data_IF_780853488148
#
_entry.id   IF_780853488148
#
_cell.length_a   1.000
_cell.length_b   1.000
_cell.length_c   1.000
_cell.angle_alpha   90.00
_cell.angle_beta   90.00
_cell.angle_gamma   90.00
#
_symmetry.space_group_name_H-M   'P 1'
#
loop_
_entity.id
_entity.type
_entity.pdbx_description
1 polymer ?
#
# COMPACT_ATOMS: atom_id res chain seq x y z
N UNK A 1 9.95 14.53 -5.47
CA UNK A 1 8.16 14.81 -5.24
C UNK A 1 7.84 13.84 -4.53
N UNK A 2 6.96 14.47 -3.46
CA UNK A 2 5.80 13.91 -2.29
C UNK A 2 4.77 13.71 -2.24
N UNK A 3 4.60 12.16 -2.18
CA UNK A 3 3.28 11.34 -1.68
C UNK A 3 2.59 11.68 -0.73
N UNK A 4 1.54 11.97 -1.17
CA UNK A 4 0.63 12.26 0.00
C UNK A 4 -0.71 11.13 0.04
N UNK A 5 -0.52 10.37 1.11
CA UNK A 5 -1.56 9.23 0.82
C UNK A 5 -3.05 9.14 2.15
N UNK A 6 -3.71 9.25 1.95
CA UNK A 6 -5.01 9.45 2.85
C UNK A 6 -5.75 8.00 2.90
N UNK A 7 -5.65 6.81 3.25
CA UNK A 7 -5.93 5.57 3.40
C UNK A 7 -7.03 5.22 4.32
N UNK A 8 -7.76 4.76 4.04
CA UNK A 8 -9.40 4.23 4.40
C UNK A 8 -8.68 3.40 5.82
N UNK A 9 -10.00 3.23 6.70
CA UNK A 9 -9.20 1.97 7.72
C UNK A 9 -9.04 0.49 7.61
N UNK A 10 -9.26 -0.11 6.69
CA UNK A 10 -8.96 -1.03 5.83
C UNK A 10 -8.06 -1.00 5.33
N UNK A 11 -7.32 0.27 4.09
CA UNK A 11 -6.36 0.25 3.33
C UNK A 11 -5.07 0.18 4.42
N UNK A 12 -5.43 1.07 5.74
CA UNK A 12 -4.41 1.08 6.65
C UNK A 12 -4.02 -0.63 7.64
N UNK A 13 -5.43 -0.65 7.51
CA UNK A 13 -5.02 -2.69 7.70
C UNK A 13 -3.91 -3.19 6.92
N UNK A 14 -4.01 -2.93 5.76
CA UNK A 14 -2.91 -3.55 4.79
C UNK A 14 -1.79 -3.19 4.90
N UNK A 15 -1.34 -1.55 4.88
CA UNK A 15 -0.37 -1.28 5.20
C UNK A 15 0.03 -1.03 6.42
N UNK A 16 -0.31 -1.64 7.44
CA UNK A 16 0.08 -1.92 9.11
C UNK A 16 0.91 -3.38 8.67
N UNK A 17 0.87 -4.26 7.79
CA UNK A 17 0.93 -5.51 7.60
C UNK A 17 2.34 -5.89 6.51
N UNK A 18 2.65 -4.52 5.83
CA UNK A 18 3.45 -4.76 5.27
C UNK A 18 5.41 -5.00 5.66
N UNK A 19 5.78 -5.65 5.07
CA UNK A 19 7.10 -5.62 4.88
C UNK A 19 8.25 -4.95 5.20
N UNK A 20 8.02 -3.31 5.72
CA UNK A 20 8.84 -2.00 5.56
C UNK A 20 9.49 -1.74 6.77
N UNK A 21 10.63 -1.59 6.46
CA UNK A 21 11.37 -0.28 7.27
C UNK A 21 10.80 0.33 8.33
N UNK A 22 11.09 0.30 9.47
CA UNK A 22 10.15 0.69 10.80
C UNK A 22 9.76 2.02 10.80
N UNK A 23 10.52 2.87 10.40
CA UNK A 23 10.70 4.09 9.98
C UNK A 23 9.63 4.63 9.13
N UNK A 24 9.38 3.73 8.13
CA UNK A 24 8.02 4.06 7.24
C UNK A 24 6.84 3.26 7.98
N UNK A 25 6.99 2.48 8.50
CA UNK A 25 6.16 1.57 9.18
C UNK A 25 5.40 2.85 10.21
N UNK A 26 6.04 3.42 11.03
CA UNK A 26 5.41 4.37 11.83
C UNK A 26 4.92 5.77 11.31
N UNK A 27 5.40 6.23 9.97
CA UNK A 27 4.89 7.03 9.62
C UNK A 27 2.85 6.27 8.83
N UNK A 28 3.16 5.24 8.23
CA UNK A 28 1.63 4.74 7.83
C UNK A 28 0.82 4.27 9.01
N UNK A 29 1.46 4.26 10.44
CA UNK A 29 0.32 4.45 11.97
C UNK A 29 -0.58 5.54 11.68
N UNK A 30 -0.42 6.85 11.08
CA UNK A 30 -1.58 8.36 10.99
C UNK A 30 -2.31 7.94 10.11
N UNK A 31 -3.53 8.83 10.11
CA UNK A 31 -4.34 8.49 9.07
C UNK A 31 -4.47 9.18 8.07
N UNK A 32 -3.36 9.52 8.31
CA UNK A 32 -2.70 10.57 6.73
C UNK A 32 -0.74 10.83 6.75
N UNK A 33 -0.61 10.49 6.01
CA UNK A 33 0.82 10.67 5.70
C UNK A 33 1.75 10.93 4.39
N UNK A 34 3.15 11.59 4.86
CA UNK A 34 3.78 11.80 3.48
C UNK A 34 4.68 11.17 3.14
N UNK A 35 5.29 10.46 2.09
CA UNK A 35 6.31 10.08 1.83
C UNK A 35 7.27 10.65 0.64
N UNK A 36 8.30 10.33 1.02
CA UNK A 36 9.28 10.98 0.04
C UNK A 36 9.37 9.98 -1.21
N UNK A 37 9.86 10.39 -2.44
CA UNK A 37 10.25 8.93 -3.31
C UNK A 37 10.83 7.57 -2.77
N UNK A 38 12.05 7.87 -2.45
CA UNK A 38 12.33 6.67 -2.31
C UNK A 38 11.75 5.68 -1.56
N UNK A 39 10.91 5.98 -0.17
CA UNK A 39 9.84 5.76 0.97
C UNK A 39 8.30 5.03 0.00
N UNK A 40 8.12 6.22 -0.83
CA UNK A 40 6.82 5.52 -2.12
C UNK A 40 7.14 4.40 -2.61
N UNK A 41 8.38 4.52 -3.00
CA UNK A 41 9.11 3.15 -3.96
C UNK A 41 8.97 1.56 -3.49
N UNK A 42 9.55 1.93 -2.11
CA UNK A 42 9.58 0.85 -1.16
C UNK A 42 7.94 0.06 -0.28
N UNK A 43 6.97 1.28 -0.21
CA UNK A 43 5.62 1.00 -0.43
C UNK A 43 5.34 0.35 -1.16
N UNK A 44 5.47 0.53 -2.35
CA UNK A 44 4.98 0.14 -3.83
C UNK A 44 5.39 -1.11 -3.65
N UNK A 45 7.02 -1.47 -3.79
CA UNK A 45 7.38 -2.82 -3.84
C UNK A 45 6.40 -3.97 -2.81
N UNK A 46 6.34 -2.96 -1.50
CA UNK A 46 5.88 -4.26 -0.70
C UNK A 46 4.39 -4.82 -0.67
N UNK A 47 3.88 -3.25 -1.52
CA UNK A 47 2.30 -3.87 -1.75
C UNK A 47 2.25 -4.27 -3.12
N UNK A 48 3.25 -4.55 -4.10
CA UNK A 48 3.58 -5.37 -4.99
C UNK A 48 3.32 -6.45 -4.70
N UNK A 49 4.18 -6.59 -4.10
CA UNK A 49 4.40 -8.48 -3.25
C UNK A 49 3.32 -8.99 -2.58
N UNK A 50 2.50 -7.99 -1.84
CA UNK A 50 1.18 -8.46 -1.01
C UNK A 50 -0.25 -8.33 -2.06
N UNK A 51 0.00 -8.22 -3.45
CA UNK A 51 -0.82 -8.11 -4.80
C UNK A 51 -0.37 -9.33 -5.13
N UNK A 52 0.60 -9.96 -5.19
CA UNK A 52 0.73 -10.83 -5.58
C UNK A 52 0.78 -12.56 -4.61
N UNK A 53 0.90 -12.30 -3.45
CA UNK A 53 0.62 -13.39 -2.65
C UNK A 53 -1.15 -13.21 -2.21
N UNK A 54 -2.12 -11.89 -2.52
CA UNK A 54 -3.27 -12.24 -1.69
C UNK A 54 -4.38 -11.35 -2.78
N UNK A 55 -3.76 -10.81 -3.84
CA UNK A 55 -4.59 -9.78 -4.89
C UNK A 55 -5.85 -10.56 -5.31
N UNK A 56 -5.05 -11.66 -5.90
CA UNK A 56 -5.97 -12.56 -6.75
C UNK A 56 -6.36 -14.18 -6.07
N UNK A 57 -7.62 -14.91 -6.66
CA UNK A 57 -8.07 -16.04 -6.13
C UNK A 57 -7.71 -16.97 -7.13
N UNK A 58 -8.33 -17.82 -7.04
CA UNK A 58 -7.86 -19.42 -7.62
C UNK A 58 -8.02 -19.27 -9.17
N UNK A 59 -9.22 -18.51 -9.83
CA UNK A 59 -9.42 -18.18 -10.53
C UNK A 59 -8.91 -16.81 -11.54
N UNK A 60 -8.07 -16.78 -10.78
CA UNK A 60 -7.07 -15.17 -10.83
C UNK A 60 -7.91 -14.04 -11.43
N UNK A 61 -9.37 -14.07 -10.75
CA UNK A 61 -10.30 -13.27 -9.93
C UNK A 61 -9.67 -11.99 -9.48
N UNK A 62 -9.45 -10.68 -9.16
CA UNK A 62 -9.19 -9.64 -7.91
C UNK A 62 -10.00 -9.54 -6.63
N UNK A 63 -9.20 -10.44 -5.32
CA UNK A 63 -10.09 -10.39 -4.34
C UNK A 63 -10.17 -9.15 -3.91
N UNK A 64 -11.44 -9.17 -2.68
CA UNK A 64 -11.76 -7.68 -1.96
C UNK A 64 -10.43 -6.98 -1.53
N UNK A 65 -9.68 -7.74 -1.00
CA UNK A 65 -8.24 -6.33 -0.81
C UNK A 65 -7.74 -6.78 -1.89
N UNK A 66 -7.17 -7.63 -3.08
CA UNK A 66 -6.70 -6.90 -3.90
C UNK A 66 -6.34 -6.41 -4.89
N UNK A 67 -8.61 -5.62 -4.89
CA UNK A 67 -8.85 -4.05 -5.04
C UNK A 67 -8.66 -3.27 -4.07
N UNK A 68 -8.32 -3.44 -3.10
CA UNK A 68 -7.79 -2.30 -2.00
C UNK A 68 -6.46 -2.32 -2.37
N UNK A 69 -5.35 -3.03 -2.42
CA UNK A 69 -4.15 -3.44 -2.90
C UNK A 69 -4.02 -1.89 -3.86
N UNK A 70 -4.78 -2.47 -5.25
CA UNK A 70 -4.42 -1.74 -6.64
C UNK A 70 -5.17 -0.45 -6.04
N UNK A 71 -5.95 0.00 -5.78
CA UNK A 71 -5.85 1.40 -4.98
C UNK A 71 -5.10 2.14 -4.52
N UNK A 72 -4.60 1.32 -3.47
CA UNK A 72 -3.15 2.39 -3.17
C UNK A 72 -2.19 2.24 -3.99
N UNK A 73 -1.95 1.61 -4.50
CA UNK A 73 -0.78 1.57 -5.74
C UNK A 73 -0.98 2.90 -6.69
N UNK A 74 -2.51 2.59 -7.25
CA UNK A 74 -2.98 3.93 -8.08
C UNK A 74 -2.98 4.94 -7.55
N UNK A 75 -2.98 5.25 -5.64
CA UNK A 75 -2.90 6.66 -5.25
C UNK A 75 -1.37 6.76 -5.29
N UNK A 76 -0.42 5.62 -4.89
CA UNK A 76 0.99 6.28 -5.07
C UNK A 76 2.00 6.76 -6.56
N UNK A 77 1.46 6.17 -7.30
CA UNK A 77 2.45 5.99 -8.70
C UNK A 77 1.26 7.46 -10.16
N UNK A 78 -0.57 6.75 -9.77
CA UNK A 78 -1.44 8.00 -10.44
C UNK A 78 -1.56 8.86 -9.69
N UNK A 79 -1.28 10.41 -9.54
CA UNK A 79 -1.69 11.48 -8.55
C UNK A 79 -2.86 11.62 -9.35
#
# INVERSE_FOLDING_TARGET
MDVTLNPTAEQRAILQRLDVPEQIAVAMRLPSFTLGVEDARTVGDALTDEMARHGFDLDYEPTAKGRLIEDLIDQLFIP
#
